data_IF_528419993799
#
_entry.id   IF_528419993799
#
_cell.length_a   1.000
_cell.length_b   1.000
_cell.length_c   1.000
_cell.angle_alpha   90.00
_cell.angle_beta   90.00
_cell.angle_gamma   90.00
#
_symmetry.space_group_name_H-M   'P 1'
#
loop_
_entity.id
_entity.type
_entity.pdbx_description
1 polymer ?
#
# COMPACT_ATOMS: atom_id res chain seq x y z
N UNK A 1 48.74 -62.19 8.62
CA UNK A 1 48.66 -62.00 7.59
C UNK A 1 48.37 -60.34 7.28
N UNK A 2 49.13 -59.99 6.51
CA UNK A 2 49.77 -58.11 6.23
C UNK A 2 48.86 -58.00 4.67
N UNK A 3 48.96 -56.48 4.66
CA UNK A 3 48.74 -55.83 2.85
C UNK A 3 47.24 -55.96 2.89
N UNK A 4 46.57 -54.72 3.35
CA UNK A 4 46.43 -53.27 2.37
C UNK A 4 45.79 -52.74 1.39
N UNK A 5 45.08 -52.14 1.16
CA UNK A 5 45.14 -51.42 -0.54
C UNK A 5 44.34 -51.72 -1.47
N UNK A 6 43.01 -50.54 -1.64
CA UNK A 6 42.48 -50.09 -2.68
C UNK A 6 41.36 -51.38 -3.82
N UNK A 7 39.94 -50.67 -3.34
CA UNK A 7 39.04 -50.21 -4.55
C UNK A 7 38.14 -48.93 -3.64
N UNK A 8 38.45 -48.21 -3.61
CA UNK A 8 38.30 -46.75 -5.02
C UNK A 8 37.36 -47.41 -6.17
N UNK A 9 36.32 -46.90 -5.80
CA UNK A 9 35.30 -46.93 -6.55
C UNK A 9 33.57 -46.33 -6.27
N UNK A 10 33.87 -45.46 -5.46
CA UNK A 10 32.39 -44.44 -5.16
C UNK A 10 32.96 -43.13 -4.40
N UNK A 11 33.83 -42.43 -5.40
CA UNK A 11 34.03 -41.72 -5.65
C UNK A 11 33.21 -41.23 -7.30
N UNK A 12 31.49 -40.63 -6.70
CA UNK A 12 30.97 -39.69 -7.19
C UNK A 12 30.04 -38.81 -7.00
N UNK A 13 30.48 -37.53 -6.64
CA UNK A 13 29.77 -37.05 -6.97
C UNK A 13 28.58 -36.41 -6.16
N UNK A 14 28.90 -36.17 -4.61
CA UNK A 14 27.78 -35.40 -4.01
C UNK A 14 27.81 -34.00 -4.06
N UNK A 15 27.88 -33.60 -5.51
CA UNK A 15 27.10 -32.60 -6.19
C UNK A 15 26.35 -32.16 -5.35
N UNK A 16 26.51 -31.54 -3.85
CA UNK A 16 25.07 -30.77 -3.36
C UNK A 16 24.79 -29.82 -4.02
N UNK A 17 24.47 -29.93 -5.17
CA UNK A 17 23.60 -28.43 -5.96
C UNK A 17 22.39 -28.05 -4.52
N UNK A 18 22.91 -27.81 -3.84
CA UNK A 18 22.04 -26.51 -3.12
C UNK A 18 21.74 -25.45 -4.50
N UNK A 19 20.49 -25.78 -5.02
CA UNK A 19 19.52 -24.44 -5.88
C UNK A 19 19.45 -23.72 -4.48
N UNK A 20 20.42 -22.68 -3.99
CA UNK A 20 19.83 -21.39 -3.23
C UNK A 20 19.04 -21.07 -4.61
N UNK A 21 17.74 -21.04 -4.09
CA UNK A 21 16.75 -20.05 -5.27
C UNK A 21 17.62 -18.66 -4.62
N UNK A 22 18.14 -18.06 -5.57
CA UNK A 22 18.86 -16.67 -5.27
C UNK A 22 17.59 -15.79 -5.46
N UNK A 23 17.38 -15.27 -4.52
CA UNK A 23 16.44 -13.79 -4.54
C UNK A 23 16.68 -13.39 -5.89
N UNK A 24 15.18 -13.11 -6.72
CA UNK A 24 15.40 -12.81 -7.77
C UNK A 24 16.07 -11.08 -7.06
N UNK A 25 17.03 -10.65 -8.15
CA UNK A 25 17.56 -9.58 -8.05
C UNK A 25 16.97 -8.61 -8.33
N UNK A 26 16.72 -7.98 -7.17
CA UNK A 26 15.53 -6.55 -7.26
C UNK A 26 16.13 -5.29 -8.28
N UNK A 27 14.90 -5.14 -9.39
CA UNK A 27 15.58 -3.64 -9.91
C UNK A 27 15.85 -2.44 -9.13
N UNK A 28 17.06 -1.64 -8.94
CA UNK A 28 16.81 -0.75 -7.84
C UNK A 28 15.85 -0.04 -7.76
N UNK A 29 14.81 0.26 -8.99
CA UNK A 29 13.69 0.71 -8.62
C UNK A 29 12.33 0.52 -8.08
N UNK A 30 12.58 -1.47 -7.72
CA UNK A 30 11.21 -2.71 -7.41
C UNK A 30 10.55 -1.78 -6.46
N UNK A 31 9.03 -1.50 -7.10
CA UNK A 31 8.10 -1.53 -6.24
C UNK A 31 7.88 0.19 -5.93
N UNK A 32 8.88 0.78 -6.44
CA UNK A 32 8.72 2.22 -6.91
C UNK A 32 8.31 2.81 -8.47
N UNK A 33 8.01 4.27 -8.63
CA UNK A 33 7.54 4.50 -10.13
C UNK A 33 8.28 4.49 -11.20
N UNK A 34 9.66 4.33 -10.69
CA UNK A 34 10.96 3.91 -11.49
C UNK A 34 10.67 2.81 -12.09
N UNK A 35 10.09 1.97 -11.90
CA UNK A 35 10.08 0.33 -12.47
C UNK A 35 9.26 0.34 -13.50
N UNK A 36 7.83 1.35 -13.51
CA UNK A 36 6.92 1.09 -14.49
C UNK A 36 6.84 1.70 -15.48
N UNK A 37 6.91 1.06 -16.39
CA UNK A 37 7.53 1.87 -17.91
C UNK A 37 6.24 2.75 -18.39
N UNK A 38 6.81 4.37 -18.25
CA UNK A 38 6.44 5.60 -18.63
C UNK A 38 6.17 5.38 -19.98
N UNK A 39 4.95 5.41 -20.23
CA UNK A 39 4.35 5.63 -21.58
C UNK A 39 5.29 6.57 -22.44
N UNK A 40 5.31 6.80 -24.00
CA UNK A 40 6.06 7.67 -24.79
C UNK A 40 4.54 8.63 -24.60
N UNK A 41 3.61 8.54 -25.07
CA UNK A 41 2.68 9.40 -25.07
C UNK A 41 1.85 9.71 -23.16
N UNK A 42 0.93 10.97 -23.66
CA UNK A 42 -0.25 10.66 -22.05
C UNK A 42 -0.89 9.35 -22.00
N UNK A 43 -0.49 9.15 -20.53
CA UNK A 43 -1.01 8.34 -19.99
C UNK A 43 -2.66 7.78 -19.93
N UNK A 44 -3.30 6.49 -19.34
CA UNK A 44 -4.57 6.22 -19.52
C UNK A 44 -5.05 5.70 -18.22
N UNK A 45 -5.85 4.55 -18.27
CA UNK A 45 -6.52 4.04 -16.96
C UNK A 45 -5.00 3.27 -16.44
N UNK A 46 -4.77 2.50 -17.10
CA UNK A 46 -3.52 1.46 -16.61
C UNK A 46 -1.91 1.84 -15.47
N UNK A 47 -1.57 3.61 -15.81
CA UNK A 47 -0.77 4.62 -15.81
C UNK A 47 -1.84 5.33 -13.93
N UNK A 48 -3.11 5.34 -14.40
CA UNK A 48 -4.19 6.14 -13.19
C UNK A 48 -3.64 4.96 -12.04
N UNK A 49 -4.35 3.73 -12.49
CA UNK A 49 -4.74 2.64 -11.29
C UNK A 49 -2.94 2.39 -11.07
N UNK A 50 -2.33 2.47 -11.55
CA UNK A 50 -0.69 2.29 -10.98
C UNK A 50 -0.46 2.93 -9.94
N UNK A 51 -0.98 5.09 -10.14
CA UNK A 51 -0.25 5.28 -9.24
C UNK A 51 -1.37 5.55 -8.22
N UNK A 52 -2.56 5.16 -8.19
CA UNK A 52 -3.34 5.19 -7.20
C UNK A 52 -3.20 3.58 -6.60
N UNK A 53 -2.93 2.67 -6.36
CA UNK A 53 -1.99 1.56 -5.84
C UNK A 53 -0.31 1.92 -5.18
N UNK A 54 0.21 2.31 -6.07
CA UNK A 54 1.31 3.43 -5.56
C UNK A 54 1.13 4.49 -4.64
N UNK A 55 0.48 5.05 -4.51
CA UNK A 55 -0.39 6.07 -3.18
C UNK A 55 -0.75 5.59 -1.88
N UNK A 56 -1.77 3.89 -2.26
CA UNK A 56 -2.65 3.77 -1.28
C UNK A 56 -1.11 2.47 -0.30
N UNK A 57 -0.32 2.92 -0.78
CA UNK A 57 0.53 1.89 0.19
C UNK A 57 1.27 2.57 1.29
N UNK A 58 1.47 4.12 1.04
CA UNK A 58 2.64 4.84 1.92
C UNK A 58 1.07 5.45 2.27
N UNK A 59 0.01 5.55 2.37
CA UNK A 59 -1.45 5.80 2.71
C UNK A 59 -1.39 5.13 3.91
N UNK A 60 -1.87 3.89 3.23
CA UNK A 60 -1.55 2.48 4.69
C UNK A 60 -0.38 2.68 5.29
N UNK A 61 0.58 2.73 5.25
CA UNK A 61 1.55 2.87 6.42
C UNK A 61 1.33 3.76 7.04
N UNK A 62 1.09 5.01 6.86
CA UNK A 62 0.76 6.54 7.53
C UNK A 62 -0.28 5.98 8.33
N UNK A 63 -1.14 5.30 8.10
CA UNK A 63 -2.64 5.20 9.04
C UNK A 63 -2.24 3.58 9.80
N UNK A 64 -1.28 2.63 9.75
CA UNK A 64 -1.17 1.87 10.73
C UNK A 64 0.20 2.61 11.49
N UNK A 65 1.16 3.19 11.15
CA UNK A 65 1.95 4.47 12.16
C UNK A 65 0.68 5.27 13.39
N UNK A 66 -0.14 5.74 12.81
CA UNK A 66 -0.89 6.84 13.34
C UNK A 66 -1.77 6.16 14.21
N UNK A 67 -2.17 4.71 13.78
CA UNK A 67 -2.94 3.81 14.63
C UNK A 67 -1.66 3.16 15.99
N UNK A 68 -0.28 3.42 15.88
CA UNK A 68 0.41 2.37 16.98
C UNK A 68 0.56 1.07 16.11
N UNK A 69 0.27 0.35 15.12
CA UNK A 69 0.44 -0.66 14.84
C UNK A 69 1.46 -0.97 13.84
N UNK A 70 2.12 0.02 14.11
CA UNK A 70 3.64 0.12 12.86
C UNK A 70 4.82 1.12 13.51
N UNK A 71 5.81 1.13 13.88
CA UNK A 71 6.83 2.10 14.06
C UNK A 71 7.21 2.67 12.74
N UNK A 72 7.31 4.00 12.70
CA UNK A 72 8.53 4.47 11.82
C UNK A 72 9.56 3.90 11.50
N UNK A 73 10.40 3.33 12.90
CA UNK A 73 11.81 2.68 12.74
C UNK A 73 11.38 1.47 11.67
N UNK A 74 10.14 0.48 12.17
CA UNK A 74 10.09 -0.88 11.16
C UNK A 74 9.38 -0.11 10.52
N UNK A 75 8.92 0.27 10.03
CA UNK A 75 8.23 0.84 8.43
C UNK A 75 9.78 1.06 7.27
N UNK A 76 10.60 2.28 8.20
CA UNK A 76 12.01 2.37 7.05
C UNK A 76 13.07 0.89 7.20
N UNK A 77 13.07 0.14 8.05
CA UNK A 77 13.66 -1.15 7.83
C UNK A 77 13.07 -1.81 7.07
N UNK A 78 11.22 -2.22 6.60
CA UNK A 78 10.48 -2.95 5.91
C UNK A 78 10.93 -2.40 4.59
N UNK A 79 10.82 -1.15 4.38
CA UNK A 79 11.74 -0.21 2.80
C UNK A 79 12.62 -0.95 2.70
N UNK A 80 13.63 -0.63 3.23
CA UNK A 80 15.22 -1.16 2.95
C UNK A 80 15.07 -2.51 2.63
N UNK A 81 14.09 -3.46 3.59
CA UNK A 81 14.83 -4.78 2.92
C UNK A 81 13.47 -5.15 2.15
N UNK A 82 12.98 -4.84 1.68
CA UNK A 82 12.00 -5.29 0.87
C UNK A 82 11.65 -4.53 -0.41
N UNK A 83 11.88 -3.03 -0.97
CA UNK A 83 12.15 -2.61 -1.45
C UNK A 83 13.68 -2.23 -2.64
N UNK A 84 13.27 -1.86 -3.70
CA UNK A 84 14.67 -1.05 -4.23
C UNK A 84 15.18 -0.29 -3.95
N UNK A 85 16.72 -0.07 -3.63
CA UNK A 85 17.07 1.25 -3.35
C UNK A 85 16.70 2.58 -3.47
N UNK A 86 16.19 2.94 -4.64
CA UNK A 86 15.14 3.92 -5.00
C UNK A 86 14.30 4.49 -4.63
N UNK A 87 13.33 3.12 -4.52
CA UNK A 87 11.74 2.98 -3.97
C UNK A 87 11.91 2.95 -2.46
N UNK A 88 12.77 2.76 -1.65
CA UNK A 88 13.00 2.37 -0.39
C UNK A 88 13.22 4.17 -0.09
N UNK A 89 14.61 4.76 -0.52
CA UNK A 89 14.69 5.95 -0.74
C UNK A 89 13.19 6.83 -0.66
N UNK A 90 12.76 6.84 -1.67
CA UNK A 90 10.93 7.38 -1.56
C UNK A 90 10.25 6.98 -0.58
N UNK A 91 10.27 5.99 -0.22
CA UNK A 91 9.48 5.80 1.22
C UNK A 91 10.01 6.35 2.18
N UNK A 92 11.03 6.12 2.70
CA UNK A 92 11.44 6.60 3.89
C UNK A 92 11.50 8.16 3.71
N UNK A 93 11.73 8.89 2.74
CA UNK A 93 11.76 10.34 2.66
C UNK A 93 10.06 11.20 3.16
N UNK A 94 9.19 9.83 2.66
CA UNK A 94 7.27 10.17 2.52
C UNK A 94 7.40 9.79 4.26
N UNK A 95 8.44 8.91 4.51
CA UNK A 95 7.89 8.92 6.10
C UNK A 95 8.80 9.85 7.09
N UNK A 96 9.57 10.35 7.05
CA UNK A 96 10.28 11.23 7.90
C UNK A 96 9.68 12.85 6.97
N UNK A 97 8.99 12.93 5.98
CA UNK A 97 7.88 13.96 6.22
C UNK A 97 6.68 14.07 6.97
N UNK A 98 6.17 12.46 7.24
CA UNK A 98 4.85 12.50 7.90
C UNK A 98 5.67 12.78 9.53
N UNK A 99 6.91 12.08 9.85
CA UNK A 99 7.09 12.01 11.33
C UNK A 99 7.44 13.62 11.70
N UNK A 100 8.15 14.52 10.72
CA UNK A 100 8.38 16.15 10.85
C UNK A 100 7.76 16.47 10.86
N UNK A 101 5.94 16.38 10.60
CA UNK A 101 4.49 16.77 10.15
C UNK A 101 4.95 17.74 9.40
N UNK A 102 6.00 17.66 8.28
CA UNK A 102 6.06 18.19 7.02
C UNK A 102 4.78 18.18 5.82
N UNK A 103 4.17 16.77 6.43
CA UNK A 103 3.01 16.13 6.14
C UNK A 103 2.18 16.00 7.07
N UNK A 104 1.03 16.56 7.04
CA UNK A 104 0.27 16.57 8.18
C UNK A 104 -0.67 15.12 9.04
N UNK A 105 -0.92 14.30 7.61
CA UNK A 105 -1.32 12.66 8.22
C UNK A 105 -1.06 12.14 7.07
N UNK A 106 -1.82 11.10 7.09
CA UNK A 106 -1.68 9.63 6.30
C UNK A 106 -2.49 9.85 4.62
N UNK A 107 -3.89 10.72 4.92
CA UNK A 107 -4.68 11.17 3.60
C UNK A 107 -3.57 12.13 2.74
N UNK A 108 -3.16 13.29 3.36
CA UNK A 108 -2.28 14.07 2.61
C UNK A 108 -0.66 13.50 2.33
N UNK A 109 -0.29 12.14 2.52
CA UNK A 109 0.44 11.52 2.45
C UNK A 109 0.51 11.01 1.19
N UNK A 110 -0.36 9.78 1.26
CA UNK A 110 -0.99 9.13 0.47
C UNK A 110 -1.83 10.55 -1.46
N UNK A 111 -2.52 11.66 -0.85
CA UNK A 111 -3.00 12.81 -2.09
C UNK A 111 -1.35 12.85 -2.88
N UNK A 112 -0.51 13.43 -1.66
CA UNK A 112 1.01 13.77 -2.49
C UNK A 112 2.10 12.86 -2.98
N UNK A 113 2.07 11.48 -2.79
CA UNK A 113 2.68 10.31 -3.62
C UNK A 113 1.94 10.22 -4.50
N UNK A 114 0.22 10.37 -5.10
CA UNK A 114 -0.74 10.38 -5.79
C UNK A 114 -0.13 11.36 -6.64
N UNK A 115 -0.16 12.52 -6.48
CA UNK A 115 0.12 13.88 -7.34
C UNK A 115 1.78 13.65 -7.91
N UNK A 116 2.64 13.14 -7.11
CA UNK A 116 4.05 13.15 -7.58
C UNK A 116 4.27 12.24 -8.40
N UNK A 117 3.84 10.90 -7.98
CA UNK A 117 3.34 9.62 -9.49
C UNK A 117 2.42 10.16 -10.61
N UNK A 118 1.71 10.93 -10.77
CA UNK A 118 0.80 11.28 -11.64
C UNK A 118 1.70 12.28 -12.44
N UNK A 119 2.61 13.54 -12.19
CA UNK A 119 3.64 14.31 -12.62
C UNK A 119 4.44 13.38 -13.59
N UNK A 120 5.15 12.00 -13.24
CA UNK A 120 5.80 11.42 -13.51
C UNK A 120 5.55 11.13 -14.83
N UNK A 121 3.97 9.92 -14.80
CA UNK A 121 3.77 9.71 -15.58
C UNK A 121 2.84 10.55 -16.81
N UNK A 122 2.93 12.09 -16.38
CA UNK A 122 2.36 12.89 -17.25
C UNK A 122 0.40 12.57 -17.20
N UNK A 123 0.01 11.98 -16.33
CA UNK A 123 -1.30 12.57 -16.03
C UNK A 123 -2.43 13.40 -16.06
N UNK A 124 -1.96 14.78 -16.48
CA UNK A 124 -2.43 16.06 -15.97
C UNK A 124 -2.78 16.15 -14.84
N UNK A 125 -1.51 16.24 -13.41
CA UNK A 125 -2.19 16.24 -12.51
C UNK A 125 -2.55 18.21 -12.21
N UNK A 126 -3.77 17.96 -12.02
CA UNK A 126 -4.03 19.63 -11.69
C UNK A 126 -3.99 19.39 -9.87
N UNK A 127 -3.79 21.15 -9.59
CA UNK A 127 -3.60 21.25 -7.87
C UNK A 127 -5.44 20.59 -7.29
N UNK A 128 -6.36 20.58 -7.73
CA UNK A 128 -7.38 20.83 -7.18
C UNK A 128 -7.55 18.65 -7.47
N UNK A 129 -7.16 18.19 -8.55
CA UNK A 129 -6.64 16.54 -8.27
C UNK A 129 -6.07 16.28 -6.55
N UNK A 130 -5.05 16.97 -6.60
CA UNK A 130 -4.25 16.39 -4.74
C UNK A 130 -5.46 16.71 -3.70
N UNK A 131 -5.91 17.91 -3.58
CA UNK A 131 -6.93 17.86 -2.57
C UNK A 131 -8.49 17.15 -2.44
N UNK A 132 -8.48 16.81 -4.21
CA UNK A 132 -9.71 15.87 -3.83
C UNK A 132 -9.04 14.17 -3.76
N UNK A 133 -8.13 14.04 -3.81
CA UNK A 133 -7.29 12.57 -3.57
C UNK A 133 -7.03 12.76 -2.13
N UNK A 134 -7.02 13.79 -1.15
CA UNK A 134 -6.37 13.92 0.35
C UNK A 134 -7.80 13.57 0.95
N UNK A 135 -9.16 13.94 0.52
CA UNK A 135 -9.97 13.96 0.96
C UNK A 135 -10.91 12.91 1.16
N UNK A 136 -10.52 12.05 -0.35
CA UNK A 136 -11.01 10.56 -0.71
C UNK A 136 -9.91 9.54 0.30
N UNK A 137 -9.01 9.81 0.80
CA UNK A 137 -8.03 8.64 1.29
C UNK A 137 -8.62 9.09 2.34
N UNK A 138 -9.08 9.93 2.98
CA UNK A 138 -9.23 10.57 4.35
C UNK A 138 -10.44 9.63 4.76
N UNK A 139 -11.64 10.07 3.78
CA UNK A 139 -12.82 8.97 3.68
C UNK A 139 -12.62 7.31 3.91
N UNK A 140 -11.88 6.74 3.44
CA UNK A 140 -11.95 5.25 3.42
C UNK A 140 -10.98 4.91 4.52
N UNK A 141 -10.52 5.49 5.90
CA UNK A 141 -9.81 5.75 6.45
C UNK A 141 -10.45 4.13 7.41
N UNK A 142 -11.30 4.37 7.78
CA UNK A 142 -12.13 3.23 8.54
C UNK A 142 -12.48 2.16 7.38
N UNK A 143 -13.16 2.16 6.25
CA UNK A 143 -13.18 0.99 5.94
C UNK A 143 -11.61 0.12 5.16
N UNK A 144 -10.54 1.06 5.50
CA UNK A 144 -9.17 0.47 5.19
C UNK A 144 -8.80 0.12 6.57
N UNK A 145 -9.29 0.71 7.82
CA UNK A 145 -8.76 -0.27 9.17
C UNK A 145 -9.83 -1.66 9.61
N UNK A 146 -10.77 -1.35 9.15
CA UNK A 146 -12.08 -2.47 9.45
C UNK A 146 -11.74 -3.48 8.66
N UNK A 147 -11.21 -3.32 7.33
CA UNK A 147 -10.79 -4.52 6.14
C UNK A 147 -9.59 -4.72 6.46
N UNK A 148 -8.54 -4.46 7.14
CA UNK A 148 -7.53 -4.87 7.78
C UNK A 148 -7.22 -5.88 9.16
N UNK A 149 -8.67 -5.46 9.78
CA UNK A 149 -8.55 -6.23 11.23
C UNK A 149 -9.18 -7.53 10.82
N UNK A 150 -9.99 -7.90 9.96
CA UNK A 150 -10.88 -8.83 9.47
C UNK A 150 -9.69 -9.99 8.64
N UNK A 151 -8.70 -9.27 7.69
CA UNK A 151 -8.01 -9.83 7.62
C UNK A 151 -6.54 -10.74 8.74
N UNK A 152 -6.41 -9.91 9.85
CA UNK A 152 -6.03 -10.62 11.25
C UNK A 152 -6.98 -11.50 11.57
N UNK A 153 -8.35 -11.98 11.19
CA UNK A 153 -9.11 -12.77 11.70
C UNK A 153 -9.90 -12.26 12.91
N UNK A 154 -10.09 -10.97 13.26
CA UNK A 154 -10.86 -10.33 14.18
C UNK A 154 -12.27 -10.39 13.82
N UNK A 155 -13.25 -11.13 14.97
CA UNK A 155 -14.59 -10.95 14.22
C UNK A 155 -15.14 -9.64 14.23
N UNK A 156 -16.18 -9.43 13.60
CA UNK A 156 -17.17 -8.05 13.31
C UNK A 156 -17.44 -7.12 14.65
N UNK A 157 -17.92 -8.42 15.74
CA UNK A 157 -18.52 -7.76 16.43
C UNK A 157 -17.05 -7.37 17.74
N UNK A 158 -16.12 -7.97 17.95
CA UNK A 158 -14.67 -7.28 18.39
C UNK A 158 -14.41 -5.94 17.79
N UNK A 159 -14.50 -5.75 16.65
CA UNK A 159 -13.95 -4.57 15.76
C UNK A 159 -14.96 -3.49 15.93
N UNK A 160 -16.34 -3.63 15.88
CA UNK A 160 -17.40 -2.90 16.14
C UNK A 160 -17.14 -2.15 17.73
N UNK A 161 -17.26 -3.01 18.66
CA UNK A 161 -16.53 -3.17 20.11
C UNK A 161 -15.55 -1.88 20.41
N UNK A 162 -14.67 -2.26 19.34
CA UNK A 162 -13.11 -1.48 19.76
C UNK A 162 -13.44 0.24 19.46
N UNK A 163 -14.36 0.20 17.70
CA UNK A 163 -14.50 1.61 17.35
C UNK A 163 -15.69 1.95 17.81
N UNK A 164 -16.53 1.34 18.50
CA UNK A 164 -17.27 2.52 19.45
C UNK A 164 -16.50 3.32 20.73
N UNK A 165 -15.57 2.34 20.81
CA UNK A 165 -15.00 2.36 22.48
C UNK A 165 -13.87 3.90 21.85
N UNK A 166 -13.62 3.56 20.78
CA UNK A 166 -11.97 4.60 20.13
C UNK A 166 -12.41 5.50 19.58
N UNK A 167 -14.16 5.62 18.71
CA UNK A 167 -14.10 6.84 18.39
C UNK A 167 -15.98 6.72 19.05
N UNK A 168 -15.82 7.54 19.59
CA UNK A 168 -17.24 7.46 20.76
C UNK A 168 -18.42 8.73 19.83
N UNK A 169 -17.72 9.42 18.65
CA UNK A 169 -18.56 10.45 17.68
C UNK A 169 -18.67 9.60 16.08
N UNK A 170 -18.60 8.17 16.43
CA UNK A 170 -18.89 7.87 14.83
C UNK A 170 -20.24 7.34 14.99
N UNK A 171 -21.03 7.50 13.76
CA UNK A 171 -22.47 7.69 14.01
C UNK A 171 -22.61 5.62 13.70
N UNK A 172 -23.43 4.70 14.46
CA UNK A 172 -23.40 3.72 14.46
C UNK A 172 -24.15 3.16 13.15
N UNK A 173 -24.73 3.78 12.59
CA UNK A 173 -25.16 3.35 10.94
C UNK A 173 -24.44 3.52 10.12
N UNK A 174 -23.49 4.69 9.95
CA UNK A 174 -22.15 4.05 8.98
C UNK A 174 -21.20 3.39 9.75
N UNK A 175 -20.94 3.11 11.02
CA UNK A 175 -20.23 1.93 11.38
C UNK A 175 -20.20 1.02 10.69
N UNK A 176 -22.18 0.40 11.19
CA UNK A 176 -22.31 -0.54 10.65
C UNK A 176 -22.38 -1.08 9.21
N UNK A 177 -22.96 -0.01 8.70
CA UNK A 177 -22.55 -0.42 7.14
C UNK A 177 -21.06 -0.18 6.40
N UNK A 178 -20.39 0.04 7.00
CA UNK A 178 -18.56 -0.32 7.24
C UNK A 178 -18.52 -1.49 7.33
N UNK A 179 -18.42 -1.94 8.58
CA UNK A 179 -18.20 -3.49 9.21
C UNK A 179 -19.28 -4.46 7.73
N UNK A 180 -20.07 -4.16 7.41
CA UNK A 180 -20.88 -4.75 6.37
C UNK A 180 -20.11 -4.85 5.27
N UNK A 181 -19.44 -3.87 4.74
CA UNK A 181 -19.04 -4.31 3.43
C UNK A 181 -17.67 -4.75 3.73
N UNK A 182 -16.88 -4.61 4.63
CA UNK A 182 -15.85 -5.04 5.00
C UNK A 182 -15.73 -7.09 4.93
N UNK A 183 -16.77 -6.90 5.84
CA UNK A 183 -17.50 -8.53 6.12
C UNK A 183 -17.86 -8.95 5.19
N UNK A 184 -18.93 -8.52 4.37
CA UNK A 184 -19.99 -9.42 3.26
C UNK A 184 -19.27 -10.38 2.50
N UNK A 185 -17.63 -10.79 2.31
CA UNK A 185 -17.44 -11.66 1.62
C UNK A 185 -16.92 -11.27 0.48
N UNK A 186 -17.21 -10.15 -0.15
CA UNK A 186 -17.26 -9.55 -1.27
C UNK A 186 -15.96 -8.93 -1.05
N UNK A 187 -14.46 -9.07 -1.56
CA UNK A 187 -13.18 -9.72 -0.70
C UNK A 187 -12.68 -8.05 -0.68
N UNK A 188 -12.20 -8.32 0.79
CA UNK A 188 -10.51 -7.07 1.26
C UNK A 188 -9.66 -8.15 1.16
N UNK A 189 -9.52 -9.53 0.32
CA UNK A 189 -7.91 -10.27 0.30
C UNK A 189 -7.27 -9.23 0.03
N UNK A 190 -5.68 -9.86 0.13
CA UNK A 190 -4.77 -9.31 -1.29
C UNK A 190 -5.16 -9.48 -2.54
N UNK A 191 -5.09 -8.60 -3.20
CA UNK A 191 -5.91 -8.42 -4.57
C UNK A 191 -7.40 -8.03 -4.99
N UNK A 192 -8.18 -7.63 -4.15
CA UNK A 192 -9.56 -7.17 -4.11
C UNK A 192 -9.20 -5.79 -4.27
N UNK A 193 -9.75 -4.75 -5.47
CA UNK A 193 -9.44 -4.00 -5.58
C UNK A 193 -10.59 -2.77 -5.19
N UNK A 194 -11.37 -3.07 -4.13
CA UNK A 194 -12.34 -2.75 -3.15
C UNK A 194 -11.66 -1.04 -2.72
N UNK A 195 -10.83 -0.66 -2.44
CA UNK A 195 -10.22 0.25 -1.67
C UNK A 195 -9.97 1.49 -2.93
N UNK A 196 -9.42 0.95 -3.82
CA UNK A 196 -9.11 1.26 -4.92
C UNK A 196 -10.09 1.73 -5.69
N UNK A 197 -11.38 1.36 -6.09
CA UNK A 197 -12.17 0.95 -6.90
C UNK A 197 -13.39 2.50 -6.22
N UNK A 198 -13.36 2.29 -4.53
CA UNK A 198 -13.93 3.04 -3.63
C UNK A 198 -13.24 4.86 -4.08
N UNK A 199 -11.93 4.88 -3.70
CA UNK A 199 -11.15 5.88 -3.96
C UNK A 199 -11.45 6.44 -5.66
N UNK A 200 -11.07 5.81 -6.67
CA UNK A 200 -11.52 5.92 -7.68
C UNK A 200 -13.06 6.70 -8.24
N UNK A 201 -13.89 6.11 -7.37
CA UNK A 201 -15.25 6.68 -7.34
C UNK A 201 -15.40 7.86 -6.74
N UNK A 202 -14.60 7.90 -5.63
CA UNK A 202 -15.30 9.29 -4.90
C UNK A 202 -14.08 10.24 -5.33
N UNK A 203 -12.55 10.12 -6.06
CA UNK A 203 -12.12 10.61 -6.96
C UNK A 203 -12.71 10.95 -8.54
N UNK A 204 -13.72 10.58 -8.75
CA UNK A 204 -14.38 10.90 -10.05
C UNK A 204 -15.20 11.75 -9.46
N UNK A 205 -16.33 11.76 -8.41
CA UNK A 205 -17.15 12.32 -8.15
C UNK A 205 -16.47 13.71 -7.66
N UNK A 206 -15.58 14.01 -6.97
CA UNK A 206 -14.83 15.07 -6.49
C UNK A 206 -14.49 16.18 -7.59
N UNK A 207 -13.77 15.32 -8.77
CA UNK A 207 -13.57 16.57 -9.66
C UNK A 207 -14.97 16.56 -10.50
N UNK A 208 -15.66 15.72 -10.44
CA UNK A 208 -17.37 16.54 -11.54
C UNK A 208 -17.61 17.85 -10.96
N UNK A 209 -17.58 18.76 -11.59
CA UNK A 209 -18.53 19.57 -10.99
C UNK A 209 -19.67 19.63 -10.42
N UNK A 210 -19.87 20.00 -9.22
CA UNK A 210 -21.73 20.17 -8.91
C UNK A 210 -21.94 21.33 -9.70
N UNK A 211 -23.25 20.93 -10.64
CA UNK A 211 -24.00 22.13 -11.08
C UNK A 211 -24.42 22.83 -10.47
N UNK A 212 -24.54 24.05 -10.30
CA UNK A 212 -25.07 24.89 -9.42
C UNK A 212 -26.10 24.35 -9.05
N UNK A 213 -27.43 24.40 -7.81
CA UNK A 213 -28.97 24.42 -7.95
C UNK A 213 -29.38 25.15 -8.31
N UNK A 214 -30.40 24.91 -8.99
CA UNK A 214 -31.72 25.86 -9.54
C UNK A 214 -31.87 27.04 -8.54
#
# INVERSE_FOLDING_TARGET
>A
MHYKTLFALVSLCLCCFTVMAQEPTRSPNYGGVGDYPVPQVRGGKPEYEYCVLYAKRIWRLGNMISEKALSFESARKSAQANLGENAAREEIADLDALEKKEIPNAAALGAERLYRCAVQLKLFPLAESKVAAEKCFDSLHLLEYVSRQRNYGRSRETVREFLLRQMKTLPVDFLDRTLDLAYSGKTVMDGNPMIEEAFTMCFARALTPTEPKP
#
